data_IF_866001585568
#
_entry.id   IF_866001585568
#
_cell.length_a   1.000
_cell.length_b   1.000
_cell.length_c   1.000
_cell.angle_alpha   90.00
_cell.angle_beta   90.00
_cell.angle_gamma   90.00
#
_symmetry.space_group_name_H-M   'P 1'
#
loop_
_entity.id
_entity.type
_entity.pdbx_description
1 polymer ?
#
# COMPACT_ATOMS: atom_id res chain seq x y z
N UNK A 1 14.18 -18.27 -17.31
CA UNK A 1 12.77 -18.13 -17.09
C UNK A 1 12.14 -19.19 -16.32
N UNK A 2 11.49 -18.52 -14.84
CA UNK A 2 11.26 -19.73 -14.22
C UNK A 2 9.58 -20.39 -14.40
N UNK A 3 9.70 -21.29 -14.59
CA UNK A 3 8.13 -21.80 -14.85
C UNK A 3 7.23 -22.13 -13.41
N UNK A 4 5.95 -21.84 -13.77
CA UNK A 4 4.37 -22.13 -12.83
C UNK A 4 5.10 -23.51 -12.24
N UNK A 5 5.06 -23.02 -10.90
CA UNK A 5 5.12 -24.50 -10.05
C UNK A 5 4.28 -24.88 -9.48
N UNK A 6 4.27 -26.06 -8.55
CA UNK A 6 3.26 -26.44 -7.23
C UNK A 6 4.01 -26.19 -6.27
N UNK A 7 3.82 -25.84 -5.68
CA UNK A 7 4.67 -25.84 -3.92
C UNK A 7 3.67 -26.41 -3.46
N UNK A 8 3.91 -27.22 -2.47
CA UNK A 8 3.31 -27.85 -1.21
C UNK A 8 4.46 -27.96 -0.35
N UNK A 9 3.58 -27.23 1.02
CA UNK A 9 4.33 -27.85 2.51
C UNK A 9 4.30 -29.28 2.81
N UNK A 10 4.78 -29.19 3.85
CA UNK A 10 4.82 -30.42 4.85
C UNK A 10 4.11 -30.90 5.76
N UNK A 11 4.27 -31.64 6.38
CA UNK A 11 3.14 -32.10 7.55
C UNK A 11 3.21 -31.16 9.07
N UNK A 12 4.15 -30.41 9.43
CA UNK A 12 4.72 -29.68 9.87
C UNK A 12 4.63 -28.13 9.54
N UNK A 13 5.38 -26.94 10.36
CA UNK A 13 4.89 -25.55 10.40
C UNK A 13 6.10 -24.93 9.08
N UNK A 14 5.59 -24.78 7.95
CA UNK A 14 6.24 -24.18 6.88
C UNK A 14 6.27 -22.64 6.72
N UNK A 15 7.64 -22.19 6.42
CA UNK A 15 8.30 -20.72 5.39
C UNK A 15 7.87 -21.53 3.88
N UNK A 16 6.97 -20.99 3.11
CA UNK A 16 6.75 -20.77 1.63
C UNK A 16 6.85 -19.47 0.97
N UNK A 17 7.82 -19.44 -0.15
CA UNK A 17 7.63 -18.25 -0.68
C UNK A 17 7.97 -18.18 -1.76
N UNK A 18 7.35 -17.79 -2.79
CA UNK A 18 6.73 -17.48 -4.26
C UNK A 18 6.98 -16.71 -5.06
N UNK A 19 7.44 -15.71 -4.42
CA UNK A 19 7.86 -13.78 -4.97
C UNK A 19 9.15 -14.06 -6.54
N UNK A 20 7.95 -14.87 -7.56
CA UNK A 20 9.01 -14.79 -8.56
C UNK A 20 8.29 -14.37 -9.56
N UNK A 21 7.13 -13.80 -9.61
CA UNK A 21 6.50 -13.11 -10.98
C UNK A 21 6.05 -13.95 -12.02
N UNK A 22 5.82 -15.13 -11.52
CA UNK A 22 5.11 -16.33 -12.33
C UNK A 22 3.86 -16.90 -11.44
N UNK A 23 3.24 -17.10 -12.11
CA UNK A 23 1.72 -18.01 -11.68
C UNK A 23 2.69 -19.51 -11.14
N UNK A 24 2.10 -19.30 -10.03
CA UNK A 24 2.45 -20.52 -9.07
C UNK A 24 0.70 -21.55 -8.27
N UNK A 25 1.20 -22.47 -7.54
CA UNK A 25 0.06 -23.27 -6.87
C UNK A 25 0.60 -23.42 -5.41
N UNK A 26 0.16 -22.95 -4.42
CA UNK A 26 0.65 -23.04 -3.18
C UNK A 26 -0.46 -24.20 -2.57
N UNK A 27 0.30 -24.99 -1.48
CA UNK A 27 -0.71 -25.69 -0.48
C UNK A 27 0.33 -25.67 0.48
N UNK A 28 -0.10 -25.53 1.95
CA UNK A 28 0.60 -25.19 3.18
C UNK A 28 0.87 -26.67 3.30
N UNK A 29 -0.47 -27.46 3.63
CA UNK A 29 -0.64 -28.98 4.22
C UNK A 29 -1.18 -28.50 5.82
N UNK A 30 -0.57 -29.07 6.70
CA UNK A 30 -0.28 -29.47 8.13
C UNK A 30 0.10 -28.55 8.76
N UNK A 31 -0.14 -27.87 9.87
CA UNK A 31 1.40 -26.92 10.35
C UNK A 31 0.65 -25.87 11.03
N UNK A 32 0.79 -24.55 10.64
CA UNK A 32 0.76 -23.77 11.16
C UNK A 32 1.83 -22.66 10.34
N UNK A 33 0.94 -22.31 9.47
CA UNK A 33 2.17 -22.39 7.65
C UNK A 33 2.23 -20.73 7.40
N UNK A 34 3.28 -20.38 7.02
CA UNK A 34 3.43 -19.22 6.52
C UNK A 34 3.58 -19.01 4.64
N UNK A 35 2.88 -18.64 3.86
CA UNK A 35 3.11 -18.37 2.28
C UNK A 35 3.33 -16.63 2.24
N UNK A 36 4.58 -16.23 1.69
CA UNK A 36 4.81 -15.29 1.20
C UNK A 36 5.07 -15.62 -0.68
N UNK A 37 3.85 -14.70 -1.14
CA UNK A 37 3.41 -15.17 -2.26
C UNK A 37 3.41 -13.44 -3.28
N UNK A 38 3.56 -13.70 -4.50
CA UNK A 38 2.80 -12.51 -4.99
C UNK A 38 1.63 -12.85 -5.67
N UNK A 39 1.21 -11.71 -6.66
CA UNK A 39 -0.29 -11.36 -7.07
C UNK A 39 -0.85 -12.88 -7.90
N UNK A 40 0.13 -13.15 -8.38
CA UNK A 40 -0.16 -14.27 -9.54
C UNK A 40 -0.55 -15.77 -9.25
N UNK A 41 0.12 -15.88 -7.32
CA UNK A 41 -0.13 -17.15 -7.11
C UNK A 41 -1.59 -17.19 -6.51
N UNK A 42 -1.96 -18.57 -6.92
CA UNK A 42 -3.24 -19.29 -6.10
C UNK A 42 -2.67 -20.02 -5.05
N UNK A 43 -3.16 -19.56 -4.22
CA UNK A 43 -2.81 -20.39 -2.81
C UNK A 43 -4.03 -20.99 -2.26
N UNK A 44 -4.22 -22.16 -1.83
CA UNK A 44 -4.78 -23.13 -1.48
C UNK A 44 -5.19 -22.49 0.31
N UNK A 45 -6.43 -22.39 0.84
CA UNK A 45 -6.89 -22.72 2.03
C UNK A 45 -6.86 -23.21 3.16
N UNK A 46 -5.58 -23.62 3.31
CA UNK A 46 -4.38 -24.54 3.77
C UNK A 46 -3.33 -23.24 4.68
N UNK A 47 -3.28 -22.10 4.25
CA UNK A 47 -1.96 -21.74 4.85
C UNK A 47 -2.85 -20.59 6.17
N UNK A 48 -2.21 -20.57 7.29
CA UNK A 48 -2.53 -19.97 7.98
C UNK A 48 -2.37 -18.47 8.10
N UNK A 49 -1.17 -17.84 7.36
CA UNK A 49 -0.71 -16.74 7.10
C UNK A 49 0.00 -16.61 5.65
N UNK A 50 -1.17 -15.91 4.63
CA UNK A 50 -0.75 -15.48 3.28
C UNK A 50 0.09 -14.07 3.33
N UNK A 51 0.98 -13.43 3.03
CA UNK A 51 1.51 -12.40 3.02
C UNK A 51 1.95 -12.36 1.01
N UNK A 52 1.83 -10.80 0.92
CA UNK A 52 1.23 -10.10 -0.31
C UNK A 52 2.07 -9.23 -0.30
N UNK A 53 2.79 -8.65 -1.39
CA UNK A 53 3.26 -7.00 -1.19
C UNK A 53 2.27 -6.03 -2.04
N UNK A 54 1.89 -5.05 -1.25
CA UNK A 54 0.72 -4.21 -1.02
C UNK A 54 1.65 -3.17 -2.56
N UNK A 55 2.80 -2.43 -1.86
CA UNK A 55 3.62 -1.52 -2.72
C UNK A 55 5.07 -2.05 -3.00
N UNK A 56 5.73 -0.82 -4.07
CA UNK A 56 6.89 -0.45 -3.59
C UNK A 56 7.18 0.91 -4.24
N UNK A 57 8.41 1.40 -3.92
CA UNK A 57 8.58 2.55 -4.53
C UNK A 57 9.64 2.47 -5.59
N UNK A 58 9.01 2.80 -7.39
CA UNK A 58 8.97 3.44 -7.89
C UNK A 58 10.72 3.87 -8.63
N UNK A 59 10.71 4.69 -7.86
CA UNK A 59 11.64 6.30 -7.41
C UNK A 59 13.24 5.15 -7.78
N UNK A 60 14.03 6.02 -8.90
CA UNK A 60 15.32 5.97 -9.03
C UNK A 60 16.05 7.29 -8.88
N UNK A 61 17.33 7.51 -8.03
CA UNK A 61 18.30 8.61 -8.03
C UNK A 61 17.47 9.65 -6.97
N UNK A 62 18.26 10.56 -7.00
CA UNK A 62 17.97 11.82 -6.24
C UNK A 62 16.81 12.82 -6.80
N UNK A 63 15.61 13.38 -6.01
CA UNK A 63 16.79 13.93 -4.81
C UNK A 63 16.00 13.10 -3.65
N UNK A 64 15.27 11.96 -3.96
CA UNK A 64 15.27 10.75 -2.95
C UNK A 64 15.54 9.88 -2.52
N UNK A 65 15.40 9.23 -1.62
CA UNK A 65 16.52 7.89 -1.41
C UNK A 65 15.31 6.74 -2.06
N UNK A 66 16.28 5.59 -3.03
CA UNK A 66 15.36 4.73 -3.51
C UNK A 66 15.30 3.46 -2.39
N UNK A 67 13.87 2.95 -2.82
CA UNK A 67 13.43 1.65 -1.92
C UNK A 67 12.77 2.17 -0.93
N UNK A 68 12.15 3.62 -0.60
CA UNK A 68 11.42 4.01 0.52
C UNK A 68 10.30 4.35 0.33
N UNK A 69 9.29 3.69 1.18
CA UNK A 69 8.01 3.60 1.63
C UNK A 69 7.95 3.75 3.18
N UNK A 70 7.71 4.94 3.94
CA UNK A 70 7.70 5.10 5.17
C UNK A 70 6.57 5.83 5.47
N UNK A 71 6.44 5.65 7.24
CA UNK A 71 5.02 6.59 7.75
C UNK A 71 3.53 6.11 7.01
N UNK A 72 3.38 4.67 7.18
CA UNK A 72 2.56 3.85 6.68
C UNK A 72 1.17 4.13 7.66
N UNK A 73 0.29 4.47 7.07
CA UNK A 73 -1.21 4.38 7.75
C UNK A 73 -2.12 3.45 6.77
N UNK A 74 -3.21 2.44 7.54
CA UNK A 74 -4.18 1.72 6.92
C UNK A 74 -5.44 1.30 7.56
N UNK A 75 -6.75 1.37 6.79
CA UNK A 75 -7.65 1.27 7.22
C UNK A 75 -8.51 0.27 6.24
N UNK A 76 -9.60 -0.56 7.34
CA UNK A 76 -10.54 -1.44 6.58
C UNK A 76 -11.63 -1.43 6.70
N UNK A 77 -12.38 -1.40 5.86
CA UNK A 77 -13.96 -1.28 5.74
C UNK A 77 -14.74 -2.32 5.13
N UNK A 78 -15.00 -3.86 6.30
CA UNK A 78 -15.23 -4.84 5.02
C UNK A 78 -14.17 -5.49 4.53
N UNK A 79 -14.76 -5.93 3.09
CA UNK A 79 -13.27 -6.23 2.59
C UNK A 79 -12.49 -5.57 1.93
N UNK A 80 -12.70 -4.32 2.30
CA UNK A 80 -11.61 -3.35 1.61
C UNK A 80 -10.31 -3.00 2.46
N UNK A 81 -9.28 -3.01 1.76
CA UNK A 81 -8.30 -2.33 2.67
C UNK A 81 -7.74 -1.28 1.56
N UNK A 82 -7.47 -0.42 2.76
CA UNK A 82 -6.72 0.90 2.07
C UNK A 82 -5.25 1.38 2.68
N UNK A 83 -4.02 1.27 2.33
CA UNK A 83 -3.21 1.46 2.75
C UNK A 83 -2.43 3.19 2.19
N UNK A 84 -2.09 4.04 2.83
CA UNK A 84 -1.09 5.48 2.14
C UNK A 84 0.14 5.75 3.08
N UNK A 85 1.32 5.65 2.15
CA UNK A 85 2.33 6.00 3.07
C UNK A 85 3.27 7.07 1.75
N UNK A 86 4.24 7.63 2.27
CA UNK A 86 5.05 8.42 1.85
C UNK A 86 6.05 7.47 0.56
N UNK A 87 6.54 7.89 -0.55
CA UNK A 87 7.07 7.01 -1.29
C UNK A 87 8.05 7.87 -1.87
N UNK A 88 9.40 7.12 -2.16
CA UNK A 88 10.81 8.11 -2.11
C UNK A 88 10.81 9.49 -1.13
N UNK A 89 11.18 8.96 0.00
CA UNK A 89 11.63 9.97 0.83
C UNK A 89 12.92 10.63 0.38
N UNK A 90 12.51 11.78 0.65
CA UNK A 90 13.90 12.80 0.69
C UNK A 90 14.45 13.37 2.08
N UNK A 91 15.29 13.63 1.56
CA UNK A 91 16.48 13.41 3.09
C UNK A 91 16.69 14.38 4.07
N UNK A 92 15.59 15.81 3.49
CA UNK A 92 15.41 16.98 4.28
C UNK A 92 13.83 16.74 4.74
N UNK A 93 12.98 15.22 4.43
CA UNK A 93 11.79 16.05 4.95
C UNK A 93 10.63 15.55 3.70
N UNK A 94 9.50 14.75 3.80
CA UNK A 94 8.35 14.17 3.29
C UNK A 94 9.09 13.52 1.72
N UNK A 95 7.43 13.63 0.71
CA UNK A 95 8.47 12.79 0.20
C UNK A 95 8.23 13.14 -1.23
N UNK A 96 8.67 12.26 -2.50
CA UNK A 96 8.19 12.19 -3.46
C UNK A 96 6.68 12.27 -3.58
N UNK A 97 6.09 11.31 -3.93
CA UNK A 97 4.69 11.43 -3.56
C UNK A 97 3.98 10.51 -2.34
N UNK A 98 2.80 10.96 -1.92
CA UNK A 98 1.90 9.65 -0.86
C UNK A 98 1.33 9.10 -2.23
N UNK A 99 1.85 7.57 -1.72
CA UNK A 99 1.63 6.23 -2.28
C UNK A 99 -0.03 6.09 -1.90
N UNK A 100 -0.75 5.24 -2.55
CA UNK A 100 -1.89 4.42 -1.66
C UNK A 100 -1.87 2.68 -2.76
N UNK A 101 -2.48 2.22 -1.76
CA UNK A 101 -2.40 0.57 -2.61
C UNK A 101 -3.83 -0.07 -1.45
N UNK A 102 -4.67 -0.36 -2.74
CA UNK A 102 -6.19 -1.10 -1.89
C UNK A 102 -6.14 -2.39 -2.38
N UNK A 103 -6.57 -3.25 -1.44
CA UNK A 103 -7.43 -4.45 -2.01
C UNK A 103 -8.97 -4.61 -1.46
N UNK A 104 -9.89 -5.05 -2.09
CA UNK A 104 -11.08 -5.06 -2.33
C UNK A 104 -11.56 -6.33 -1.93
N UNK A 105 -10.73 -7.48 -1.60
CA UNK A 105 -10.63 -8.69 -1.25
C UNK A 105 -9.91 -9.45 0.02
N UNK A 106 -9.82 -8.49 0.87
CA UNK A 106 -9.12 -9.21 2.59
C UNK A 106 -7.64 -9.00 1.81
N UNK A 107 -7.13 -8.58 1.20
CA UNK A 107 -5.26 -8.73 1.13
C UNK A 107 -4.76 -9.67 0.21
N UNK A 108 -5.92 -9.98 -0.55
CA UNK A 108 -6.04 -10.98 -1.57
C UNK A 108 -5.15 -10.44 -2.57
N UNK A 109 -5.50 -9.69 -3.85
CA UNK A 109 -4.83 -8.51 -4.92
C UNK A 109 -4.95 -7.04 -4.20
N UNK A 110 -3.66 -6.77 -4.66
CA UNK A 110 -3.55 -4.95 -4.52
C UNK A 110 -3.15 -3.92 -5.25
N UNK A 111 -4.54 -3.40 -5.73
CA UNK A 111 -3.82 -2.06 -7.18
C UNK A 111 -3.50 -1.07 -5.71
N UNK A 112 -2.19 -0.31 -6.39
CA UNK A 112 -1.43 0.97 -5.85
C UNK A 112 -1.24 1.83 -6.95
N UNK A 113 -0.78 3.15 -6.53
CA UNK A 113 -0.62 5.01 -7.99
C UNK A 113 -0.49 5.17 -6.13
N UNK A 114 -0.32 6.82 -6.79
CA UNK A 114 0.01 8.08 -5.94
C UNK A 114 -1.20 8.96 -6.38
N UNK A 115 -1.45 9.52 -5.14
CA UNK A 115 -2.18 10.73 -4.96
C UNK A 115 -1.70 11.87 -5.42
N UNK A 116 -2.61 12.96 -6.25
CA UNK A 116 -2.30 14.01 -6.77
C UNK A 116 -2.36 14.94 -6.24
N UNK A 117 -1.53 16.40 -6.55
CA UNK A 117 -2.15 18.01 -6.19
C UNK A 117 -1.47 17.66 -4.98
N UNK A 118 -0.68 17.18 -3.82
CA UNK A 118 0.32 17.21 -2.93
C UNK A 118 1.64 17.66 -3.06
N UNK A 119 1.74 18.71 -3.62
CA UNK A 119 3.21 19.35 -4.15
C UNK A 119 3.39 20.61 -3.36
N UNK A 120 4.76 21.04 -3.36
CA UNK A 120 5.92 20.34 -3.64
C UNK A 120 6.40 19.24 -2.67
N UNK A 121 5.66 19.14 -1.86
CA UNK A 121 6.15 18.16 -0.45
C UNK A 121 4.86 18.04 0.15
N UNK A 122 4.74 16.39 0.70
CA UNK A 122 4.09 16.20 1.12
C UNK A 122 4.70 14.57 2.07
N UNK A 123 4.02 15.00 3.55
CA UNK A 123 4.11 13.60 4.56
C UNK A 123 3.00 13.25 5.46
N UNK A 124 3.36 12.70 6.16
CA UNK A 124 2.43 11.85 7.52
C UNK A 124 1.16 11.69 7.02
N UNK A 125 0.73 11.11 6.03
CA UNK A 125 -0.43 10.48 5.45
C UNK A 125 -1.41 9.71 6.56
N UNK A 126 -2.45 9.77 6.69
CA UNK A 126 -3.43 9.17 7.49
C UNK A 126 -4.81 8.89 6.36
N UNK A 127 -5.46 7.65 6.88
CA UNK A 127 -6.57 7.37 5.79
C UNK A 127 -8.07 6.68 6.90
N UNK A 128 -8.65 7.10 6.62
CA UNK A 128 -10.08 6.83 7.19
C UNK A 128 -11.41 6.47 6.06
N UNK A 129 -12.30 5.65 6.78
CA UNK A 129 -13.67 5.61 5.92
C UNK A 129 -14.90 6.15 6.58
N UNK A 130 -15.29 7.49 5.95
CA UNK A 130 -16.57 8.00 6.07
C UNK A 130 -17.68 6.88 5.99
N UNK A 131 -18.38 6.63 7.27
CA UNK A 131 -19.18 5.38 6.56
C UNK A 131 -20.64 6.42 6.23
N UNK A 132 -20.79 7.43 6.67
CA UNK A 132 -22.14 8.28 6.59
C UNK A 132 -21.86 8.80 4.94
N UNK A 133 -20.70 9.29 4.20
CA UNK A 133 -20.48 9.66 3.15
C UNK A 133 -20.56 8.82 2.43
N UNK A 134 -19.91 7.23 2.60
CA UNK A 134 -19.15 6.20 1.95
C UNK A 134 -18.36 6.55 0.96
N UNK A 135 -17.38 7.60 1.69
CA UNK A 135 -15.93 7.68 1.31
C UNK A 135 -14.80 7.35 1.95
N UNK A 136 -13.45 6.93 1.18
CA UNK A 136 -12.16 7.37 2.33
C UNK A 136 -11.79 8.75 1.50
N UNK A 137 -11.23 8.87 3.11
CA UNK A 137 -10.38 10.34 3.43
C UNK A 137 -9.27 9.69 3.44
N UNK A 138 -8.45 10.21 2.65
CA UNK A 138 -6.66 10.41 3.12
C UNK A 138 -6.24 12.53 3.33
N UNK A 139 -5.90 12.21 4.33
CA UNK A 139 -5.25 13.44 5.14
C UNK A 139 -3.37 13.68 5.06
N UNK A 140 -3.33 14.49 4.36
CA UNK A 140 -1.76 14.80 4.17
C UNK A 140 -1.11 15.94 4.56
N UNK A 141 0.11 16.18 5.29
CA UNK A 141 0.55 17.16 5.81
C UNK A 141 1.65 17.53 4.61
N UNK A 142 1.40 18.67 3.71
CA UNK A 142 1.67 19.60 2.76
C UNK A 142 2.51 20.80 2.84
N UNK A 143 3.64 20.95 2.49
CA UNK A 143 4.73 21.87 2.78
C UNK A 143 6.00 22.25 1.71
N UNK A 144 6.01 23.65 1.78
CA UNK A 144 7.77 23.70 0.87
C UNK A 144 7.43 24.85 -0.32
N UNK A 145 5.96 25.16 -0.53
CA UNK A 145 5.47 26.25 -1.30
C UNK A 145 5.65 27.48 -0.86
N UNK A 146 5.82 27.73 0.46
CA UNK A 146 5.78 29.17 0.92
C UNK A 146 6.09 28.82 2.65
N UNK A 147 5.95 30.32 3.29
CA UNK A 147 5.95 30.16 4.48
C UNK A 147 5.13 29.28 5.79
N UNK A 148 4.28 28.52 5.15
CA UNK A 148 3.52 27.57 5.78
C UNK A 148 3.36 26.59 4.90
N UNK A 149 2.80 25.51 5.99
CA UNK A 149 2.19 23.89 5.94
C UNK A 149 0.97 23.90 5.70
N UNK A 150 0.80 23.11 4.95
CA UNK A 150 -0.94 22.54 5.03
C UNK A 150 -2.00 21.28 5.65
N UNK A 151 -2.66 21.16 5.77
CA UNK A 151 -3.36 19.93 6.08
C UNK A 151 -4.14 19.82 5.06
N UNK A 152 -4.01 18.55 4.22
CA UNK A 152 -4.88 18.55 2.46
C UNK A 152 -5.66 17.46 2.53
N UNK A 153 -7.11 17.20 2.56
CA UNK A 153 -7.70 15.71 2.36
C UNK A 153 -7.92 15.23 0.90
N UNK A 154 -7.63 14.06 0.94
CA UNK A 154 -7.94 13.39 -0.61
C UNK A 154 -9.10 12.93 -0.15
N UNK A 155 -10.00 12.50 -1.91
CA UNK A 155 -11.00 11.72 -1.31
C UNK A 155 -11.18 10.57 -2.62
N UNK A 156 -11.97 9.64 -2.08
CA UNK A 156 -12.28 8.19 -2.77
C UNK A 156 -13.29 7.85 -2.70
N UNK A 157 -14.54 7.39 -2.74
CA UNK A 157 -15.30 6.89 -3.39
C UNK A 157 -15.39 5.35 -3.49
N UNK A 158 -14.32 4.93 -3.86
CA UNK A 158 -13.70 3.42 -4.06
C UNK A 158 -12.19 3.08 -3.64
N UNK A 159 -11.12 4.08 -3.13
CA UNK A 159 -10.34 3.60 -2.56
C UNK A 159 -9.07 3.48 -3.43
N UNK A 160 -9.61 3.88 -4.81
CA UNK A 160 -8.71 3.62 -6.42
C UNK A 160 -8.62 4.89 -6.92
N UNK A 161 -9.47 5.92 -6.87
CA UNK A 161 -9.98 7.07 -7.90
C UNK A 161 -9.65 8.00 -7.29
N UNK A 162 -9.02 8.95 -6.87
CA UNK A 162 -8.88 10.11 -5.64
C UNK A 162 -9.07 11.70 -6.25
N UNK A 163 -9.69 12.07 -5.68
CA UNK A 163 -10.03 13.46 -6.25
C UNK A 163 -8.48 14.39 -5.60
N UNK A 164 -8.46 15.41 -6.30
CA UNK A 164 -7.53 16.87 -6.27
C UNK A 164 -7.66 17.02 -4.64
N UNK A 165 -7.34 17.30 -3.75
CA UNK A 165 -6.94 17.56 -2.16
C UNK A 165 -7.89 18.75 -2.22
N UNK A 166 -8.69 18.88 -1.14
CA UNK A 166 -9.33 20.51 -0.56
C UNK A 166 -8.03 20.45 0.87
N UNK A 167 -8.22 21.75 0.72
CA UNK A 167 -6.79 21.92 1.90
C UNK A 167 -8.34 22.44 3.07
N UNK A 168 -7.73 21.50 4.11
CA UNK A 168 -8.38 21.95 5.53
C UNK A 168 -8.42 23.14 6.40
N UNK A 169 -6.77 23.01 6.56
CA UNK A 169 -6.25 24.51 7.26
C UNK A 169 -4.80 24.56 6.87
N UNK A 170 -4.60 25.55 6.86
CA UNK A 170 -3.08 26.01 6.45
C UNK A 170 -2.63 26.75 7.86
N UNK A 171 -1.38 26.86 8.39
CA UNK A 171 -0.45 27.64 9.53
C UNK A 171 -0.55 29.07 8.62
N UNK A 172 -0.47 29.95 9.75
CA UNK A 172 -0.37 31.62 9.22
C UNK A 172 1.16 32.05 8.87
#
# INVERSE_FOLDING_TARGET
MATAARIRGTSGPDKLQTVNGVRDSVSCGRGFDLATVDGFDKVARDCEVVTRRSSQDPYRGEPSQHQTEVEPDSFANGKTVAAVFQVGRIFDGGARNIGFATSRDSGRSWKRGFLRGLTPRASDPSIAYDRNHREWLVVSLVFGAGPGSSIDVSRSVDGLHWDNPVTAIVTP
#
